data_IF_406016105246
#
_entry.id   IF_406016105246
#
_cell.length_a   1.000
_cell.length_b   1.000
_cell.length_c   1.000
_cell.angle_alpha   90.00
_cell.angle_beta   90.00
_cell.angle_gamma   90.00
#
_symmetry.space_group_name_H-M   'P 1'
#
loop_
_entity.id
_entity.type
_entity.pdbx_description
1 polymer ?
#
# COMPACT_ATOMS: atom_id res chain seq x y z
N UNK A 1 23.70 17.73 -8.53
CA UNK A 1 22.81 17.47 -7.26
C UNK A 1 23.17 16.30 -6.56
N UNK A 2 22.96 14.91 -7.59
CA UNK A 2 23.01 13.50 -6.38
C UNK A 2 24.42 12.96 -7.57
N UNK A 3 24.62 12.38 -6.99
CA UNK A 3 26.33 11.22 -7.62
C UNK A 3 26.34 10.11 -6.95
N UNK A 4 26.39 8.97 -7.63
CA UNK A 4 26.61 7.65 -6.87
C UNK A 4 27.35 7.14 -7.83
N UNK A 5 28.72 6.53 -7.24
CA UNK A 5 29.33 5.98 -8.13
C UNK A 5 30.29 4.69 -7.48
N UNK A 6 29.80 3.68 -8.14
CA UNK A 6 29.78 2.39 -7.49
C UNK A 6 28.80 1.79 -5.99
N UNK A 7 28.01 2.74 -5.86
CA UNK A 7 27.76 2.70 -4.09
C UNK A 7 26.91 1.64 -4.47
N UNK A 8 26.84 0.81 -2.79
CA UNK A 8 26.40 -0.44 -2.74
C UNK A 8 26.18 -0.06 -1.03
N UNK A 9 24.72 -0.93 -0.62
CA UNK A 9 24.12 -1.02 0.76
C UNK A 9 23.58 -2.28 1.10
N UNK A 10 24.43 -3.03 2.63
CA UNK A 10 24.01 -3.98 2.87
C UNK A 10 23.47 -3.97 4.31
N UNK A 11 22.20 -4.51 4.65
CA UNK A 11 21.91 -4.21 6.09
C UNK A 11 22.44 -5.22 6.96
N UNK A 12 22.84 -4.63 8.28
CA UNK A 12 23.44 -5.71 9.31
C UNK A 12 22.55 -6.90 9.43
N UNK A 13 23.38 -8.00 9.28
CA UNK A 13 22.78 -9.22 9.61
C UNK A 13 21.89 -10.23 8.28
N UNK A 14 22.07 -8.98 7.05
CA UNK A 14 21.50 -10.31 6.14
C UNK A 14 22.91 -10.27 5.04
N UNK A 15 22.78 -11.51 4.53
CA UNK A 15 24.14 -11.69 3.77
C UNK A 15 24.11 -11.03 2.34
N UNK A 16 22.75 -10.92 1.84
CA UNK A 16 22.74 -10.10 0.23
C UNK A 16 22.61 -8.35 0.10
N UNK A 17 23.60 -7.88 -0.75
CA UNK A 17 23.33 -6.67 -0.74
C UNK A 17 21.90 -6.11 -1.15
N UNK A 18 21.25 -5.15 -0.98
CA UNK A 18 20.02 -3.90 -1.08
C UNK A 18 20.07 -3.58 -2.51
N UNK A 19 21.05 -3.19 -2.37
CA UNK A 19 21.56 -2.29 -3.49
C UNK A 19 23.57 -2.09 -3.92
N UNK A 20 23.82 -2.89 -4.87
CA UNK A 20 25.09 -2.23 -5.60
C UNK A 20 25.74 -2.24 -6.21
N UNK A 21 27.04 -1.73 -6.43
CA UNK A 21 27.62 -1.06 -7.57
C UNK A 21 26.78 0.07 -8.77
N UNK A 22 25.78 0.90 -7.72
CA UNK A 22 24.58 2.07 -7.93
C UNK A 22 25.77 2.98 -9.27
N UNK A 23 25.74 3.16 -9.94
CA UNK A 23 26.24 4.08 -11.18
C UNK A 23 25.38 5.48 -11.02
N UNK A 24 24.91 6.38 -10.87
CA UNK A 24 24.17 7.22 -11.20
C UNK A 24 24.21 8.40 -10.57
N UNK A 25 23.95 9.27 -11.89
CA UNK A 25 24.04 11.27 -11.42
C UNK A 25 22.48 11.32 -11.94
N UNK A 26 22.34 12.53 -11.07
CA UNK A 26 20.93 13.56 -11.37
C UNK A 26 21.61 14.77 -11.15
N UNK A 27 20.95 15.56 -12.35
CA UNK A 27 21.43 16.89 -12.40
C UNK A 27 19.58 17.67 -11.53
N UNK A 28 20.14 18.91 -11.25
CA UNK A 28 19.40 19.71 -11.08
C UNK A 28 18.30 19.99 -12.12
N UNK A 29 16.91 19.79 -11.42
CA UNK A 29 15.53 19.82 -11.94
C UNK A 29 14.87 18.52 -12.99
N UNK A 30 16.28 17.52 -13.16
CA UNK A 30 15.67 16.29 -13.05
C UNK A 30 14.43 15.40 -12.63
N UNK A 31 13.36 14.74 -13.29
CA UNK A 31 11.96 14.54 -12.48
C UNK A 31 12.62 12.89 -12.85
N UNK A 32 13.17 12.55 -12.10
CA UNK A 32 13.94 10.92 -11.48
C UNK A 32 12.62 9.53 -11.33
N UNK A 33 12.00 8.79 -12.76
CA UNK A 33 11.01 7.43 -11.63
C UNK A 33 11.98 6.16 -11.46
N UNK A 34 12.20 6.27 -10.07
CA UNK A 34 13.14 4.52 -10.18
C UNK A 34 12.03 3.22 -9.89
N UNK A 35 12.26 2.70 -11.22
CA UNK A 35 12.00 1.52 -11.41
C UNK A 35 12.62 0.02 -10.63
N UNK A 36 11.93 -1.00 -10.62
CA UNK A 36 12.53 -1.91 -10.46
C UNK A 36 12.00 -3.20 -10.03
N UNK A 37 11.98 -4.78 -9.95
CA UNK A 37 10.72 -5.31 -8.93
C UNK A 37 10.94 -5.32 -7.62
N UNK A 38 10.31 -5.88 -7.04
CA UNK A 38 10.20 -5.75 -5.58
C UNK A 38 11.28 -6.54 -4.72
N UNK A 39 11.79 -5.63 -4.02
CA UNK A 39 13.42 -6.33 -3.34
C UNK A 39 14.44 -5.50 -4.54
N UNK A 40 14.57 -5.05 -5.05
CA UNK A 40 15.53 -4.32 -6.31
C UNK A 40 16.37 -3.18 -4.93
N UNK A 41 15.54 -2.75 -3.78
CA UNK A 41 16.63 -1.93 -2.97
C UNK A 41 16.36 -0.63 -3.06
N UNK A 42 15.18 -0.21 -3.70
CA UNK A 42 14.56 1.35 -4.25
C UNK A 42 14.35 2.21 -2.54
N UNK A 43 13.47 1.56 -2.32
CA UNK A 43 13.16 2.48 -0.99
C UNK A 43 14.86 2.30 0.19
N UNK A 44 15.65 1.67 0.34
CA UNK A 44 17.26 1.64 0.76
C UNK A 44 17.93 2.51 0.06
N UNK A 45 17.78 2.96 -1.02
CA UNK A 45 17.93 3.48 -1.98
C UNK A 45 18.23 4.97 -1.96
N UNK A 46 16.81 5.42 -1.14
CA UNK A 46 16.08 6.47 -1.20
C UNK A 46 16.68 7.23 0.19
N UNK A 47 16.25 6.16 1.02
CA UNK A 47 16.83 6.31 2.75
C UNK A 47 18.42 6.56 2.60
N UNK A 48 19.54 5.65 1.47
CA UNK A 48 20.42 6.26 1.77
C UNK A 48 20.91 7.86 1.26
N UNK A 49 20.31 8.25 -0.11
CA UNK A 49 20.24 9.52 -0.54
C UNK A 49 19.92 10.62 0.43
N UNK A 50 19.02 9.81 1.28
CA UNK A 50 18.32 11.23 2.43
C UNK A 50 19.29 10.96 3.45
N UNK A 51 20.10 10.74 3.85
CA UNK A 51 21.46 10.22 4.81
C UNK A 51 20.75 9.41 5.62
N UNK A 52 19.69 9.00 5.78
CA UNK A 52 19.09 7.90 7.05
C UNK A 52 19.56 6.76 7.51
N UNK A 53 20.64 6.06 7.00
CA UNK A 53 20.93 5.13 6.67
C UNK A 53 22.80 4.95 7.72
N UNK A 54 22.55 4.89 9.04
CA UNK A 54 23.77 4.67 10.18
C UNK A 54 24.82 3.96 9.71
N UNK A 55 25.83 4.09 9.82
CA UNK A 55 26.70 2.70 9.54
C UNK A 55 26.55 1.64 11.08
N UNK A 56 26.04 2.11 12.22
CA UNK A 56 25.88 0.94 13.13
C UNK A 56 24.51 0.02 11.89
N UNK A 57 23.34 0.34 11.14
CA UNK A 57 22.72 -0.39 10.58
C UNK A 57 23.07 -1.41 9.51
N UNK A 58 24.32 -1.22 8.76
CA UNK A 58 24.69 -2.02 7.79
C UNK A 58 26.04 -1.48 7.39
N UNK A 59 26.95 -1.88 6.11
CA UNK A 59 27.72 -1.83 5.14
C UNK A 59 27.76 -0.74 4.04
N UNK A 60 28.10 -0.21 4.03
CA UNK A 60 28.22 0.69 2.17
C UNK A 60 29.48 0.39 1.69
N UNK A 61 29.52 0.82 0.32
CA UNK A 61 30.62 0.24 -0.32
C UNK A 61 30.27 1.82 -1.48
N UNK A 62 31.40 2.33 -1.93
CA UNK A 62 31.60 3.26 -3.37
C UNK A 62 30.83 4.46 -2.52
N UNK A 63 30.69 5.45 -3.27
CA UNK A 63 30.59 7.08 -2.94
C UNK A 63 29.33 7.65 -3.44
N UNK A 64 28.60 8.13 -2.12
CA UNK A 64 27.06 8.68 -2.20
C UNK A 64 27.55 10.06 -1.76
N UNK A 65 27.37 11.34 -2.71
CA UNK A 65 27.02 12.93 -2.59
C UNK A 65 25.63 13.23 -2.90
N UNK A 66 25.93 13.94 -2.23
CA UNK A 66 24.11 14.79 -2.43
C UNK A 66 24.33 16.38 -2.65
N UNK A 67 24.54 17.33 -2.96
CA UNK A 67 24.58 18.61 -3.06
C UNK A 67 23.60 19.18 -2.87
N UNK A 68 22.88 20.14 -1.48
CA UNK A 68 21.98 20.15 -1.20
C UNK A 68 20.90 19.48 0.25
N UNK A 69 19.59 20.06 0.48
CA UNK A 69 19.04 19.31 1.03
C UNK A 69 17.39 18.41 0.40
N UNK A 70 18.12 17.07 0.78
CA UNK A 70 17.39 15.85 0.48
C UNK A 70 16.08 16.34 2.20
N UNK A 71 14.17 15.84 0.90
CA UNK A 71 13.55 15.89 1.81
C UNK A 71 12.96 14.57 1.59
N UNK A 72 12.51 13.71 2.06
CA UNK A 72 11.65 12.19 2.23
C UNK A 72 10.54 12.65 2.54
N UNK A 73 9.20 11.50 1.66
CA UNK A 73 8.18 11.09 2.60
C UNK A 73 8.52 9.28 2.19
N UNK A 74 7.84 9.05 3.06
CA UNK A 74 7.87 7.11 3.55
C UNK A 74 6.86 6.78 2.62
N UNK A 75 6.89 5.34 2.56
CA UNK A 75 5.53 4.75 2.35
C UNK A 75 4.72 4.64 3.12
N UNK A 76 5.02 4.43 4.54
CA UNK A 76 4.32 4.50 5.82
C UNK A 76 4.25 6.14 6.21
N UNK A 77 3.33 6.93 6.05
CA UNK A 77 3.10 7.95 7.02
C UNK A 77 3.39 8.13 7.98
N UNK A 78 2.39 7.02 8.89
CA UNK A 78 2.66 6.82 10.27
C UNK A 78 4.08 6.80 10.56
N UNK A 79 5.04 6.37 10.19
CA UNK A 79 6.32 6.21 11.02
C UNK A 79 7.08 7.55 10.81
N UNK A 80 6.57 8.80 9.78
CA UNK A 80 7.20 9.67 10.06
C UNK A 80 6.65 10.68 11.28
N UNK A 81 5.17 10.92 11.25
CA UNK A 81 4.56 11.39 12.43
C UNK A 81 4.51 11.45 13.89
N UNK A 82 5.73 12.80 14.23
CA UNK A 82 6.00 12.76 15.76
C UNK A 82 5.41 13.62 16.42
N UNK A 83 5.04 14.42 16.17
CA UNK A 83 3.76 15.67 17.04
C UNK A 83 2.69 15.35 17.29
N UNK A 84 1.97 15.96 18.25
CA UNK A 84 0.61 15.36 18.38
C UNK A 84 -0.29 16.55 17.80
N UNK A 85 -0.19 17.72 17.03
CA UNK A 85 -0.71 18.79 16.41
C UNK A 85 -0.31 18.77 14.83
N UNK A 86 -1.09 18.83 14.02
CA UNK A 86 -0.87 19.22 12.52
C UNK A 86 0.44 20.45 12.23
N UNK A 87 -0.11 21.69 12.61
CA UNK A 87 0.92 22.56 12.86
C UNK A 87 2.14 22.67 13.55
N UNK A 88 2.22 21.58 14.22
CA UNK A 88 3.24 21.45 15.26
C UNK A 88 4.26 20.33 14.19
N UNK A 89 3.50 19.61 13.88
CA UNK A 89 4.59 18.63 12.86
C UNK A 89 4.72 19.37 11.65
N UNK A 90 4.65 20.07 11.14
CA UNK A 90 5.28 20.83 10.44
C UNK A 90 6.31 21.57 10.59
N UNK A 91 5.88 22.61 11.38
CA UNK A 91 7.04 23.75 12.19
C UNK A 91 8.28 22.74 12.54
N UNK A 92 7.86 21.39 12.93
CA UNK A 92 9.68 21.02 13.51
C UNK A 92 10.17 20.61 12.99
N UNK A 93 10.05 20.54 11.58
CA UNK A 93 11.88 20.90 10.52
C UNK A 93 12.00 21.57 10.44
N UNK A 94 11.53 23.11 10.08
CA UNK A 94 11.57 24.65 10.33
C UNK A 94 12.10 24.95 11.49
N UNK A 95 12.33 24.18 12.78
CA UNK A 95 12.55 24.59 13.92
C UNK A 95 13.63 24.26 14.22
N UNK A 96 14.17 22.57 14.01
CA UNK A 96 15.27 21.91 13.77
C UNK A 96 16.10 22.65 12.73
N UNK A 97 15.94 23.61 11.70
CA UNK A 97 16.65 24.47 10.94
C UNK A 97 17.27 25.62 11.52
N UNK A 98 16.53 25.84 12.28
CA UNK A 98 16.83 27.27 13.56
C UNK A 98 15.86 28.58 12.95
N UNK A 99 14.87 28.13 11.89
CA UNK A 99 14.03 29.19 11.53
C UNK A 99 13.72 30.20 12.23
N UNK A 100 13.50 31.79 12.17
CA UNK A 100 12.80 32.50 12.95
C UNK A 100 11.72 32.55 13.29
N UNK A 101 10.69 32.09 14.48
CA UNK A 101 9.65 31.77 14.91
C UNK A 101 8.88 32.99 14.23
N UNK A 102 8.97 33.78 14.06
CA UNK A 102 7.81 34.96 12.78
C UNK A 102 7.65 34.49 11.24
N UNK A 103 8.84 33.25 11.06
CA UNK A 103 8.63 32.64 9.95
C UNK A 103 8.24 31.71 9.74
N UNK A 104 8.11 31.00 10.84
CA UNK A 104 7.52 29.31 10.83
C UNK A 104 6.73 29.27 10.70
N UNK A 105 5.22 30.04 11.45
CA UNK A 105 4.01 30.01 11.57
C UNK A 105 3.43 30.36 10.26
N UNK A 106 3.88 31.18 9.23
CA UNK A 106 3.04 32.09 7.83
C UNK A 106 3.54 30.59 6.91
N UNK A 107 4.75 30.09 7.22
CA UNK A 107 5.22 29.46 5.87
C UNK A 107 4.77 27.83 6.36
N UNK A 108 4.32 27.54 7.41
CA UNK A 108 3.63 26.34 8.20
C UNK A 108 2.02 26.47 7.18
N UNK A 109 1.30 27.78 7.67
CA UNK A 109 -0.28 27.88 6.58
C UNK A 109 -0.12 28.09 5.57
N UNK A 110 1.37 28.82 4.55
CA UNK A 110 1.65 28.54 3.32
C UNK A 110 1.36 26.82 2.36
N UNK A 111 2.47 25.79 3.43
CA UNK A 111 2.32 24.60 3.02
C UNK A 111 1.03 23.80 3.06
N UNK A 112 0.62 24.21 4.24
CA UNK A 112 -0.54 23.35 4.28
C UNK A 112 -2.17 23.46 3.79
N UNK A 113 -1.82 24.56 3.08
CA UNK A 113 -3.02 24.91 2.04
C UNK A 113 -1.85 24.23 0.48
N UNK A 114 -0.98 24.40 0.21
CA UNK A 114 -0.51 23.94 -1.05
C UNK A 114 -0.53 22.24 -1.09
N UNK A 115 -0.35 21.58 -0.33
CA UNK A 115 -0.50 20.18 0.33
C UNK A 115 -2.44 19.95 0.35
N UNK A 116 -3.16 21.03 -0.17
CA UNK A 116 -4.24 20.61 0.19
C UNK A 116 -4.91 19.87 1.52
N UNK A 117 -4.16 20.38 2.52
CA UNK A 117 -4.68 19.73 3.77
C UNK A 117 -5.84 20.18 4.58
N UNK A 118 -7.16 20.05 5.20
CA UNK A 118 -8.35 20.02 5.31
C UNK A 118 -8.64 20.66 6.26
N UNK A 119 -7.64 20.74 7.51
CA UNK A 119 -7.70 21.51 8.73
C UNK A 119 -6.89 22.63 9.03
N UNK A 120 -7.23 23.26 10.43
CA UNK A 120 -6.54 23.93 10.68
C UNK A 120 -4.79 22.85 11.63
N UNK A 121 -4.11 24.41 11.93
CA UNK A 121 -2.76 23.90 12.63
C UNK A 121 -3.33 22.96 14.14
N UNK A 122 -4.48 23.30 14.66
CA UNK A 122 -4.49 22.51 15.66
C UNK A 122 -5.23 20.99 15.93
N UNK A 123 -5.29 20.81 14.90
CA UNK A 123 -5.88 18.80 14.36
C UNK A 123 -4.70 18.05 15.44
N UNK A 124 -5.51 17.28 15.77
CA UNK A 124 -4.66 16.02 16.14
C UNK A 124 -4.19 15.34 15.39
N UNK A 125 -2.90 14.56 15.09
CA UNK A 125 -2.27 13.55 14.05
C UNK A 125 -3.02 12.32 13.98
N UNK A 126 -3.03 12.01 15.40
CA UNK A 126 -3.84 10.76 15.76
C UNK A 126 -5.11 10.94 15.54
N UNK A 127 -6.05 11.84 14.85
CA UNK A 127 -7.36 11.56 14.85
C UNK A 127 -7.65 11.92 12.72
N UNK A 128 -6.32 11.74 12.04
CA UNK A 128 -5.98 11.96 10.92
C UNK A 128 -6.47 10.56 9.84
N UNK A 129 -7.23 10.30 8.52
CA UNK A 129 -7.21 9.49 8.08
C UNK A 129 -5.88 9.38 7.35
N UNK A 130 -5.38 8.12 6.76
CA UNK A 130 -4.27 8.13 6.26
C UNK A 130 -3.64 8.69 4.89
N UNK A 131 -4.72 9.10 4.66
CA UNK A 131 -4.33 10.26 2.97
C UNK A 131 -4.33 11.65 3.66
N UNK A 132 -5.00 12.11 5.04
CA UNK A 132 -4.68 13.53 5.89
C UNK A 132 -3.39 13.32 5.78
N UNK A 133 -2.97 12.28 6.82
CA UNK A 133 -1.62 11.92 7.62
C UNK A 133 -0.36 12.40 6.11
N UNK A 134 -0.59 11.48 4.81
CA UNK A 134 0.19 11.41 3.77
C UNK A 134 0.45 12.92 3.32
N UNK A 135 -0.17 13.78 3.08
CA UNK A 135 -0.75 15.37 2.80
C UNK A 135 0.17 16.17 3.64
N UNK A 136 0.22 15.38 5.21
CA UNK A 136 0.73 16.21 6.37
C UNK A 136 2.03 16.09 6.20
N UNK A 137 2.46 14.64 6.20
CA UNK A 137 3.79 14.38 6.38
C UNK A 137 5.04 15.38 5.03
N UNK A 138 3.69 15.58 3.43
CA UNK A 138 4.28 15.66 2.40
C UNK A 138 4.39 17.63 2.60
N UNK A 139 3.45 18.39 3.74
CA UNK A 139 3.42 19.18 3.97
C UNK A 139 4.98 19.77 4.80
N UNK A 140 5.16 18.70 5.63
CA UNK A 140 6.16 18.78 6.69
C UNK A 140 7.71 18.64 5.81
N UNK A 141 7.53 17.99 5.23
CA UNK A 141 8.92 17.64 3.94
C UNK A 141 9.39 19.08 3.04
N UNK A 142 7.60 19.36 2.57
CA UNK A 142 8.08 20.38 1.50
C UNK A 142 8.37 21.92 1.98
N UNK A 143 8.05 21.93 3.43
CA UNK A 143 8.18 23.20 4.26
C UNK A 143 9.65 23.99 4.40
N UNK A 144 10.55 22.83 4.50
CA UNK A 144 11.81 23.57 4.53
C UNK A 144 12.62 24.04 3.12
N UNK A 145 11.79 23.81 1.97
CA UNK A 145 12.34 24.10 0.96
C UNK A 145 13.28 23.20 0.73
N UNK A 146 12.93 22.05 0.38
CA UNK A 146 14.54 20.67 -0.30
C UNK A 146 14.72 21.00 -1.49
N UNK A 147 15.99 21.14 -1.45
CA UNK A 147 16.45 20.99 -3.23
C UNK A 147 16.49 19.77 -3.70
N UNK A 148 16.21 18.46 -3.22
CA UNK A 148 15.91 17.13 -3.76
C UNK A 148 14.80 16.24 -2.75
N UNK A 149 13.70 16.59 -3.49
CA UNK A 149 12.45 15.40 -3.05
C UNK A 149 12.50 14.10 -3.19
N UNK A 150 12.58 13.36 -2.32
CA UNK A 150 12.68 11.33 -2.26
C UNK A 150 11.06 11.21 -1.40
N UNK A 151 10.62 10.68 -2.84
CA UNK A 151 9.00 10.30 -2.57
C UNK A 151 9.06 8.27 -2.96
N UNK A 152 8.61 7.49 -1.69
CA UNK A 152 8.70 6.13 -1.58
C UNK A 152 7.19 6.08 -1.93
N UNK A 153 6.55 5.47 -2.75
CA UNK A 153 5.28 5.42 -3.23
C UNK A 153 4.40 6.45 -2.73
N UNK A 154 4.36 7.37 -2.32
CA UNK A 154 3.39 8.52 -1.68
C UNK A 154 2.08 8.95 -2.17
N UNK A 155 1.75 8.07 -2.95
CA UNK A 155 0.07 7.62 -3.55
C UNK A 155 -0.91 6.35 -2.93
N UNK A 156 0.65 5.71 -2.53
CA UNK A 156 -0.12 3.83 -2.31
C UNK A 156 -1.36 3.87 -1.19
N UNK A 157 -1.50 5.35 -0.30
CA UNK A 157 -2.48 4.92 0.85
C UNK A 157 -3.56 5.66 0.16
N UNK A 158 -3.79 6.13 -0.67
CA UNK A 158 -4.60 7.23 -0.58
C UNK A 158 -6.52 7.04 -1.73
N UNK A 159 -6.91 7.56 -1.50
CA UNK A 159 -7.95 7.25 -2.75
C UNK A 159 -7.94 8.37 -3.52
N UNK A 160 -8.95 7.71 -4.69
CA UNK A 160 -8.32 8.48 -6.09
C UNK A 160 -8.66 10.13 -6.09
N UNK A 161 -9.17 10.53 -4.83
CA UNK A 161 -8.95 12.29 -4.62
C UNK A 161 -7.70 12.92 -3.93
N UNK A 162 -7.24 11.90 -2.97
CA UNK A 162 -6.22 12.21 -2.09
C UNK A 162 -4.92 12.14 -3.13
N UNK A 163 -4.83 10.68 -3.56
CA UNK A 163 -4.12 10.50 -4.66
C UNK A 163 -3.99 11.94 -5.67
N UNK A 164 -5.26 12.64 -6.51
CA UNK A 164 -5.07 13.60 -7.04
C UNK A 164 -4.39 14.79 -6.51
N UNK A 165 -4.85 15.33 -5.48
CA UNK A 165 -4.00 16.29 -4.79
C UNK A 165 -3.11 15.69 -4.65
N UNK A 166 -1.87 14.70 -3.96
CA UNK A 166 -0.52 15.06 -4.10
C UNK A 166 -0.03 14.79 -5.47
N UNK A 167 -0.19 14.20 -6.60
CA UNK A 167 0.28 14.57 -8.15
C UNK A 167 0.01 15.97 -8.33
N UNK A 168 -1.26 16.82 -8.03
CA UNK A 168 -1.12 18.32 -8.21
C UNK A 168 -0.01 19.40 -7.43
N UNK A 169 0.31 18.43 -6.03
CA UNK A 169 1.47 19.03 -4.92
C UNK A 169 2.54 19.15 -6.21
N UNK A 170 2.76 17.96 -6.70
CA UNK A 170 3.94 17.33 -7.19
C UNK A 170 4.42 18.10 -8.60
N UNK A 171 3.33 18.46 -8.69
CA UNK A 171 3.35 19.53 -10.30
C UNK A 171 3.61 20.45 -10.03
N UNK A 172 3.14 21.42 -8.63
CA UNK A 172 3.80 22.68 -8.36
C UNK A 172 4.89 22.40 -7.94
N UNK A 173 5.83 21.77 -7.19
CA UNK A 173 7.07 21.65 -6.71
C UNK A 173 7.75 21.45 -8.02
N UNK A 174 7.28 20.82 -9.21
CA UNK A 174 7.79 20.60 -10.39
C UNK A 174 7.97 21.82 -11.24
N UNK A 175 7.30 22.85 -11.13
CA UNK A 175 7.22 24.10 -11.50
C UNK A 175 8.33 24.83 -10.64
N UNK A 176 8.74 24.76 -9.71
CA UNK A 176 9.16 25.08 -8.81
C UNK A 176 10.74 24.48 -8.66
N UNK A 177 10.98 24.11 -10.13
CA UNK A 177 12.53 23.16 -10.37
C UNK A 177 13.23 22.64 -9.78
N UNK A 178 12.25 22.08 -8.30
CA UNK A 178 12.84 20.71 -7.39
C UNK A 178 13.42 19.70 -8.05
N UNK A 179 14.25 19.52 -7.84
CA UNK A 179 14.71 17.63 -8.25
C UNK A 179 13.76 16.43 -7.73
N UNK A 180 13.64 15.87 -8.18
CA UNK A 180 12.57 14.62 -8.14
C UNK A 180 13.19 13.04 -8.23
N UNK A 181 12.62 12.41 -6.88
CA UNK A 181 13.24 11.20 -7.14
C UNK A 181 11.78 10.11 -6.65
N UNK A 182 10.92 9.61 -7.36
CA UNK A 182 9.81 9.30 -6.96
C UNK A 182 9.96 7.35 -7.42
N UNK A 183 9.67 7.01 -6.34
CA UNK A 183 9.20 5.33 -6.79
C UNK A 183 7.75 5.16 -6.19
N UNK A 184 6.98 4.92 -7.60
CA UNK A 184 5.58 4.77 -7.54
C UNK A 184 5.19 3.44 -8.27
N UNK A 185 4.14 2.69 -7.50
CA UNK A 185 3.88 1.16 -8.47
C UNK A 185 2.81 1.68 -9.59
N UNK A 186 1.77 2.52 -9.49
CA UNK A 186 1.05 3.33 -10.54
C UNK A 186 1.80 4.18 -11.28
N UNK A 187 2.72 4.13 -12.71
CA UNK A 187 3.26 4.82 -13.00
C UNK A 187 2.37 5.58 -14.08
N UNK A 188 1.25 5.49 -14.82
CA UNK A 188 0.98 6.20 -15.78
C UNK A 188 0.35 6.71 -15.19
N UNK A 189 -0.19 7.31 -14.03
CA UNK A 189 -0.63 8.45 -13.92
C UNK A 189 0.45 9.82 -13.03
N UNK A 190 1.86 9.12 -13.22
CA UNK A 190 3.19 10.07 -12.74
C UNK A 190 3.76 10.46 -14.02
N UNK A 191 3.68 9.61 -15.27
CA UNK A 191 4.62 9.18 -16.04
C UNK A 191 4.37 10.86 -16.58
N UNK A 192 3.27 11.64 -16.60
CA UNK A 192 3.63 12.93 -17.63
C UNK A 192 4.79 13.78 -16.89
N UNK A 193 4.84 14.05 -15.51
CA UNK A 193 5.77 14.40 -14.73
C UNK A 193 7.02 14.00 -14.93
N UNK A 194 7.30 12.84 -15.50
CA UNK A 194 8.89 12.25 -15.13
C UNK A 194 9.40 12.43 -16.62
N UNK A 195 11.03 13.10 -16.17
CA UNK A 195 11.89 13.15 -17.19
C UNK A 195 12.94 12.33 -17.80
N UNK A 196 13.10 11.11 -16.69
CA UNK A 196 13.95 10.37 -16.65
C UNK A 196 13.42 8.59 -15.91
N UNK A 197 13.85 7.97 -16.48
CA UNK A 197 13.35 5.87 -15.94
C UNK A 197 14.89 5.73 -15.26
N UNK A 198 15.06 5.41 -14.35
CA UNK A 198 16.47 4.61 -13.66
C UNK A 198 15.66 3.44 -13.60
N UNK A 199 15.94 2.12 -14.10
CA UNK A 199 15.67 0.88 -13.41
C UNK A 199 17.01 0.15 -12.68
N UNK A 200 16.29 -0.38 -11.64
CA UNK A 200 17.29 -1.28 -10.57
C UNK A 200 17.02 -2.69 -10.82
N UNK A 201 18.37 -3.51 -10.33
CA UNK A 201 18.35 -4.88 -10.50
C UNK A 201 18.59 -5.26 -9.02
N UNK A 202 17.43 -6.41 -8.47
CA UNK A 202 17.65 -7.26 -7.66
C UNK A 202 18.91 -7.24 -6.99
N UNK A 203 19.24 -6.73 -5.93
CA UNK A 203 20.57 -6.59 -5.24
C UNK A 203 21.78 -6.09 -6.33
N UNK A 204 21.62 -5.59 -7.38
CA UNK A 204 22.33 -4.82 -8.58
C UNK A 204 22.21 -3.85 -8.74
N UNK A 205 23.05 -2.75 -9.94
CA UNK A 205 23.53 -1.71 -9.79
C UNK A 205 22.05 -1.41 -10.58
N UNK A 206 22.25 0.01 -11.53
CA UNK A 206 21.31 0.63 -12.68
C UNK A 206 21.21 -0.59 -13.88
N UNK A 207 20.17 -1.08 -14.32
CA UNK A 207 19.83 -2.15 -15.26
C UNK A 207 19.81 -0.96 -16.62
N UNK A 208 18.75 -0.07 -16.46
CA UNK A 208 18.45 0.76 -17.56
C UNK A 208 18.14 1.95 -17.34
N UNK A 209 18.69 3.26 -17.79
CA UNK A 209 18.45 4.60 -17.82
C UNK A 209 18.71 5.58 -18.79
N UNK A 210 17.42 6.41 -18.98
CA UNK A 210 16.58 7.32 -19.86
C UNK A 210 15.29 7.58 -20.36
N UNK A 211 15.22 8.12 -21.11
CA UNK A 211 13.22 9.12 -21.37
C UNK A 211 12.52 7.85 -20.76
N UNK A 212 11.16 7.88 -20.72
CA UNK A 212 10.21 7.46 -20.45
C UNK A 212 9.80 6.52 -21.35
N UNK A 213 9.98 6.53 -22.91
CA UNK A 213 9.55 6.01 -24.25
C UNK A 213 10.79 4.34 -24.07
N UNK A 214 11.58 4.05 -22.66
CA UNK A 214 12.13 2.74 -22.46
C UNK A 214 11.11 1.82 -22.24
N UNK A 215 10.00 2.31 -21.43
CA UNK A 215 8.96 1.31 -20.85
C UNK A 215 8.26 1.29 -22.23
N UNK A 216 7.64 1.59 -23.31
CA UNK A 216 6.89 1.02 -24.19
C UNK A 216 7.61 0.23 -25.38
N UNK A 217 8.77 -0.67 -24.88
CA UNK A 217 9.40 -1.33 -25.67
C UNK A 217 9.61 -2.82 -25.02
N UNK A 218 10.59 -4.18 -25.55
CA UNK A 218 11.26 -4.97 -24.93
C UNK A 218 11.43 -4.69 -23.51
N UNK A 219 12.32 -3.43 -23.02
CA UNK A 219 12.33 -3.71 -21.37
C UNK A 219 10.62 -3.33 -20.47
N UNK A 220 10.12 -2.64 -21.17
CA UNK A 220 8.30 -2.94 -20.80
C UNK A 220 7.86 -3.85 -20.57
N UNK A 221 8.23 -4.89 -21.29
CA UNK A 221 7.79 -6.01 -21.39
C UNK A 221 8.70 -7.13 -20.32
N UNK A 222 9.66 -7.32 -20.25
CA UNK A 222 10.79 -7.88 -18.87
C UNK A 222 10.55 -7.19 -17.79
N UNK A 223 10.14 -5.98 -17.69
CA UNK A 223 9.90 -5.64 -16.56
C UNK A 223 8.49 -5.88 -16.13
N UNK A 224 7.44 -5.91 -16.76
CA UNK A 224 5.86 -6.03 -16.41
C UNK A 224 5.96 -7.83 -16.05
N UNK A 225 6.62 -8.49 -16.95
CA UNK A 225 7.25 -10.27 -16.92
C UNK A 225 7.84 -10.01 -15.02
N UNK A 226 8.68 -9.40 -14.72
CA UNK A 226 9.55 -9.10 -13.47
C UNK A 226 8.46 -8.70 -12.45
N UNK A 227 7.15 -8.17 -12.68
CA UNK A 227 6.13 -7.61 -11.78
C UNK A 227 5.78 -6.07 -11.45
N UNK A 228 6.50 -5.71 -12.42
CA UNK A 228 6.49 -4.05 -12.66
C UNK A 228 4.92 -3.31 -13.37
N UNK A 229 4.52 -3.03 -12.59
CA UNK A 229 3.53 -1.97 -13.67
C UNK A 229 4.46 -1.50 -14.47
N UNK A 230 3.91 -1.33 -15.46
CA UNK A 230 3.92 -1.12 -16.54
C UNK A 230 3.11 -0.24 -17.76
N UNK A 231 2.95 0.82 -18.14
CA UNK A 231 1.65 1.18 -19.29
C UNK A 231 1.68 0.12 -20.19
N UNK A 232 0.61 -0.02 -21.03
CA UNK A 232 0.41 -1.24 -22.27
C UNK A 232 0.26 -2.62 -21.62
N UNK A 233 0.36 -2.40 -20.57
CA UNK A 233 0.57 -4.19 -20.17
C UNK A 233 -0.81 -4.38 -19.40
N UNK A 234 -1.98 -4.21 -20.41
CA UNK A 234 -3.33 -5.04 -19.08
C UNK A 234 -3.21 -6.09 -18.18
N UNK A 235 -3.87 -6.10 -17.34
CA UNK A 235 -4.10 -7.48 -16.77
C UNK A 235 -4.92 -8.17 -16.97
N UNK A 236 -4.79 -9.89 -16.78
CA UNK A 236 -5.53 -10.64 -17.79
C UNK A 236 -6.87 -10.38 -16.75
N UNK A 237 -8.12 -10.72 -17.80
CA UNK A 237 -9.20 -10.49 -16.86
C UNK A 237 -9.87 -12.04 -16.59
N UNK A 238 -10.57 -11.98 -15.28
CA UNK A 238 -10.92 -12.61 -14.78
C UNK A 238 -12.68 -12.88 -14.76
N UNK A 239 -13.08 -12.54 -15.89
CA UNK A 239 -14.54 -13.25 -15.98
C UNK A 239 -15.12 -14.92 -15.05
N UNK A 240 -16.52 -14.16 -14.76
CA UNK A 240 -17.40 -15.15 -14.12
C UNK A 240 -18.23 -15.56 -15.23
N UNK A 241 -18.07 -16.55 -15.37
CA UNK A 241 -19.38 -17.65 -16.30
C UNK A 241 -20.16 -18.26 -15.93
N UNK A 242 -20.56 -18.16 -14.74
CA UNK A 242 -21.61 -18.76 -13.73
C UNK A 242 -22.67 -17.97 -13.18
N UNK A 243 -24.10 -18.11 -13.51
CA UNK A 243 -24.94 -17.44 -12.30
C UNK A 243 -24.99 -17.52 -11.06
N UNK A 244 -24.90 -16.42 -10.32
CA UNK A 244 -24.80 -16.14 -8.88
C UNK A 244 -25.89 -17.43 -8.28
N UNK A 245 -25.57 -18.09 -7.23
CA UNK A 245 -26.36 -18.96 -6.62
C UNK A 245 -27.32 -18.19 -5.32
N UNK A 246 -27.14 -18.53 -4.08
CA UNK A 246 -27.55 -18.42 -3.23
C UNK A 246 -27.44 -17.05 -2.76
N UNK A 247 -28.11 -16.56 -1.28
CA UNK A 247 -27.72 -15.52 -0.65
C UNK A 247 -26.74 -16.12 0.50
N UNK A 248 -25.45 -15.92 0.67
CA UNK A 248 -24.43 -16.24 1.94
C UNK A 248 -24.64 -15.07 2.84
N UNK A 249 -24.72 -13.76 2.35
CA UNK A 249 -24.76 -13.06 3.40
C UNK A 249 -26.21 -11.50 2.66
N UNK A 250 -26.47 -10.85 3.56
CA UNK A 250 -27.49 -10.01 3.55
C UNK A 250 -27.26 -8.84 4.76
N UNK A 251 -27.88 -7.56 4.14
CA UNK A 251 -27.68 -6.92 5.42
C UNK A 251 -29.08 -5.92 5.54
N UNK A 252 -29.67 -5.15 6.47
CA UNK A 252 -31.09 -5.01 6.57
C UNK A 252 -31.23 -4.17 7.26
N UNK A 253 -31.85 -2.54 6.19
CA UNK A 253 -31.81 -1.50 7.35
C UNK A 253 -30.46 -1.42 8.52
N UNK A 254 -29.27 -1.99 8.04
CA UNK A 254 -28.00 -1.84 8.65
C UNK A 254 -27.40 -0.76 8.98
N UNK A 255 -27.12 -0.10 10.92
CA UNK A 255 -26.08 1.04 11.41
C UNK A 255 -25.26 0.41 12.03
N UNK A 256 -24.30 0.84 11.73
CA UNK A 256 -22.95 0.70 12.46
C UNK A 256 -22.55 1.94 13.12
N UNK A 257 -22.48 1.90 15.02
CA UNK A 257 -22.31 3.18 15.07
C UNK A 257 -23.27 3.93 14.80
N UNK A 258 -22.55 5.15 14.47
CA UNK A 258 -23.53 6.52 13.28
C UNK A 258 -23.75 6.48 11.96
N UNK A 259 -22.92 5.40 11.49
CA UNK A 259 -23.06 5.44 9.95
C UNK A 259 -24.24 4.47 9.68
N UNK A 260 -25.20 4.71 8.38
CA UNK A 260 -26.38 4.04 8.24
C UNK A 260 -25.90 3.41 6.47
N UNK A 261 -26.44 1.77 6.42
CA UNK A 261 -25.48 1.61 4.79
C UNK A 261 -26.81 1.49 4.34
N UNK A 262 -26.60 1.22 2.79
CA UNK A 262 -27.82 0.71 1.92
C UNK A 262 -27.79 -0.84 2.28
N UNK A 263 -28.60 -1.54 1.80
CA UNK A 263 -28.49 -3.03 1.62
C UNK A 263 -27.71 -4.01 1.09
N UNK A 264 -26.98 -4.51 1.45
CA UNK A 264 -25.94 -5.16 0.55
C UNK A 264 -26.16 -6.61 0.65
N UNK A 265 -26.05 -7.70 -0.61
CA UNK A 265 -26.36 -8.97 -0.60
C UNK A 265 -24.59 -9.26 -1.33
N UNK A 266 -24.46 -10.52 -0.50
CA UNK A 266 -23.25 -11.51 -1.23
C UNK A 266 -23.62 -12.95 -1.20
N UNK A 267 -23.67 -12.97 -3.01
CA UNK A 267 -24.39 -14.25 -3.14
C UNK A 267 -23.09 -15.53 -3.25
N UNK A 268 -23.15 -17.00 -3.30
CA UNK A 268 -22.62 -18.06 -4.03
C UNK A 268 -21.83 -17.67 -5.31
N UNK A 269 -20.69 -17.53 -5.84
CA UNK A 269 -20.11 -17.38 -7.35
C UNK A 269 -20.08 -15.84 -7.35
N UNK A 270 -20.41 -14.67 -6.30
CA UNK A 270 -20.37 -13.52 -6.70
C UNK A 270 -19.02 -13.21 -5.95
N UNK A 271 -18.76 -11.94 -6.77
CA UNK A 271 -17.76 -10.95 -5.84
C UNK A 271 -18.44 -9.60 -6.18
N UNK A 272 -18.24 -9.10 -4.80
CA UNK A 272 -18.98 -7.27 -4.60
C UNK A 272 -17.92 -6.75 -4.29
N UNK A 273 -17.69 -5.41 -5.38
CA UNK A 273 -16.89 -4.24 -4.95
C UNK A 273 -17.67 -3.63 -3.96
N UNK A 274 -16.50 -3.07 -2.54
CA UNK A 274 -17.52 -1.66 -2.29
C UNK A 274 -16.48 -0.77 -2.76
N UNK A 275 -16.87 0.09 -2.79
CA UNK A 275 -15.49 1.95 -3.36
C UNK A 275 -16.59 2.62 -2.36
N UNK A 276 -15.71 4.18 -2.51
CA UNK A 276 -16.27 4.96 -2.24
C UNK A 276 -15.20 5.76 -1.51
N UNK A 277 -15.44 7.20 -1.07
CA UNK A 277 -13.93 8.00 -0.32
C UNK A 277 -13.54 7.83 0.63
N UNK A 278 -12.45 7.80 1.22
CA UNK A 278 -12.27 7.72 3.09
C UNK A 278 -13.01 8.39 3.56
N UNK A 279 -13.09 7.16 4.73
CA UNK A 279 -13.78 7.80 5.93
C UNK A 279 -15.47 7.63 5.68
N UNK A 280 -15.66 6.84 4.45
CA UNK A 280 -17.16 6.73 4.51
C UNK A 280 -18.06 5.16 5.16
N UNK A 281 -16.69 4.93 6.04
CA UNK A 281 -17.09 3.59 6.81
C UNK A 281 -17.15 2.18 5.85
N UNK A 282 -16.02 2.32 4.81
CA UNK A 282 -16.57 0.82 3.83
C UNK A 282 -15.37 0.04 5.12
N UNK A 283 -14.84 0.03 5.41
CA UNK A 283 -14.03 -0.67 7.00
C UNK A 283 -14.90 -1.20 7.92
N UNK A 284 -15.69 -0.10 8.27
CA UNK A 284 -16.60 -0.51 9.11
C UNK A 284 -17.71 -1.46 8.88
N UNK A 285 -18.05 -1.35 7.73
CA UNK A 285 -19.21 -2.33 6.87
C UNK A 285 -18.58 -3.34 6.80
N UNK A 286 -17.42 -3.88 6.26
CA UNK A 286 -16.72 -5.19 6.45
C UNK A 286 -16.13 -5.54 7.57
N UNK A 287 -16.09 -4.87 8.86
CA UNK A 287 -15.97 -5.58 10.04
C UNK A 287 -17.49 -6.04 10.60
N UNK A 288 -18.81 -5.71 10.06
CA UNK A 288 -20.10 -5.76 10.53
C UNK A 288 -20.53 -6.71 9.82
N UNK A 289 -20.09 -7.11 8.61
CA UNK A 289 -20.39 -8.07 7.45
C UNK A 289 -19.59 -9.37 7.85
N UNK A 290 -18.20 -8.88 8.21
CA UNK A 290 -17.53 -9.95 9.15
C UNK A 290 -18.14 -10.55 10.60
N UNK A 291 -19.24 -10.26 10.98
CA UNK A 291 -19.21 -10.10 12.30
C UNK A 291 -18.39 -9.85 13.64
N UNK A 292 -17.47 -9.16 13.23
CA UNK A 292 -16.42 -8.33 14.21
C UNK A 292 -17.27 -7.28 14.62
N UNK A 293 -18.13 -6.71 14.09
CA UNK A 293 -18.51 -5.40 15.26
C UNK A 293 -20.44 -5.23 14.97
N UNK A 294 -20.78 -5.46 16.18
CA UNK A 294 -22.34 -5.48 16.48
C UNK A 294 -23.31 -4.18 15.74
N UNK A 295 -24.16 -4.59 14.94
CA UNK A 295 -24.90 -3.51 14.63
C UNK A 295 -25.78 -2.85 15.57
N UNK A 296 -25.59 -1.69 15.16
CA UNK A 296 -26.39 -0.68 16.47
C UNK A 296 -27.91 -0.65 16.28
N UNK A 297 -28.20 -0.48 14.70
CA UNK A 297 -29.60 -1.07 14.58
C UNK A 297 -29.72 -1.76 13.54
N UNK A 298 -30.85 -2.43 13.11
CA UNK A 298 -30.95 -3.06 11.49
C UNK A 298 -30.23 -4.83 12.32
N UNK A 299 -29.69 -5.23 10.84
CA UNK A 299 -29.29 -6.70 11.26
C UNK A 299 -28.46 -7.05 9.72
N UNK A 300 -27.27 -7.91 10.41
CA UNK A 300 -26.45 -8.83 9.51
C UNK A 300 -26.85 -10.24 9.31
N UNK A 301 -27.33 -10.75 8.39
CA UNK A 301 -28.10 -12.34 8.15
C UNK A 301 -27.46 -13.40 7.19
N UNK A 302 -27.73 -13.95 7.38
CA UNK A 302 -27.02 -15.34 6.79
C UNK A 302 -27.85 -16.31 6.72
N UNK A 303 -28.28 -17.84 5.90
CA UNK A 303 -28.65 -18.76 6.30
C UNK A 303 -28.64 -19.68 7.63
N UNK A 304 -27.63 -19.19 8.39
CA UNK A 304 -27.07 -19.65 9.82
C UNK A 304 -27.56 -18.81 10.86
N UNK A 305 -27.99 -17.61 10.33
CA UNK A 305 -28.58 -16.41 11.67
C UNK A 305 -27.14 -15.07 11.14
N UNK A 306 -27.17 -14.69 12.97
CA UNK A 306 -26.47 -13.84 12.88
C UNK A 306 -25.37 -13.83 13.14
N UNK A 307 -24.02 -13.53 12.44
CA UNK A 307 -22.50 -13.65 12.39
C UNK A 307 -22.16 -13.01 13.61
N UNK A 308 -22.42 -11.83 13.95
CA UNK A 308 -21.54 -11.12 15.55
C UNK A 308 -21.96 -11.96 17.10
N UNK A 309 -23.17 -12.66 16.31
CA UNK A 309 -23.20 -14.23 17.45
C UNK A 309 -22.88 -15.23 17.75
N UNK A 310 -22.11 -15.49 16.62
CA UNK A 310 -21.41 -16.73 16.75
C UNK A 310 -20.17 -16.51 17.29
N UNK A 311 -19.63 -17.85 17.99
CA UNK A 311 -18.45 -18.32 18.76
C UNK A 311 -17.50 -18.09 17.57
N UNK A 312 -16.06 -17.55 17.68
CA UNK A 312 -14.66 -17.37 16.73
C UNK A 312 -14.89 -18.47 16.24
N UNK A 313 -14.66 -19.69 16.72
CA UNK A 313 -14.47 -21.08 16.00
C UNK A 313 -15.73 -21.35 14.20
N UNK A 314 -16.78 -20.71 15.07
CA UNK A 314 -18.00 -20.99 14.40
C UNK A 314 -17.45 -19.68 12.94
N UNK A 315 -17.56 -18.38 13.36
CA UNK A 315 -17.30 -17.35 12.82
C UNK A 315 -16.26 -17.77 11.43
N UNK A 316 -14.58 -18.21 12.11
CA UNK A 316 -13.93 -18.46 11.50
C UNK A 316 -13.94 -19.39 10.13
N UNK A 317 -14.78 -20.93 10.20
CA UNK A 317 -15.49 -21.47 9.38
C UNK A 317 -16.50 -21.11 8.27
N UNK A 318 -16.84 -19.89 8.47
CA UNK A 318 -17.95 -19.51 7.68
C UNK A 318 -17.91 -18.48 6.87
N UNK A 319 -17.03 -17.36 7.40
CA UNK A 319 -16.72 -16.34 6.99
C UNK A 319 -14.96 -15.67 7.15
N UNK A 320 -14.22 -15.56 6.05
CA UNK A 320 -12.78 -15.26 6.23
C UNK A 320 -13.02 -13.66 6.21
N UNK A 321 -12.31 -13.20 7.04
CA UNK A 321 -11.80 -12.05 6.71
C UNK A 321 -10.12 -11.25 6.38
N UNK A 322 -9.95 -10.57 5.95
CA UNK A 322 -8.94 -10.15 5.76
C UNK A 322 -8.70 -8.37 6.30
N UNK A 323 -8.28 -7.92 7.29
CA UNK A 323 -8.00 -6.12 7.59
C UNK A 323 -7.21 -5.32 6.47
N UNK A 324 -7.64 -4.41 6.48
CA UNK A 324 -6.75 -3.11 6.31
C UNK A 324 -5.32 -3.06 6.63
N UNK A 325 -5.09 -3.16 7.95
CA UNK A 325 -3.58 -3.46 8.18
C UNK A 325 -3.61 -5.00 8.37
N UNK A 326 -2.54 -5.79 7.77
CA UNK A 326 -2.60 -6.94 8.08
C UNK A 326 -2.26 -7.93 9.30
N UNK A 327 -1.12 -6.67 10.02
CA UNK A 327 -0.69 -7.04 11.49
C UNK A 327 -1.34 -7.15 12.60
N UNK A 328 -2.93 -6.76 12.12
CA UNK A 328 -4.13 -6.65 13.24
C UNK A 328 -4.49 -8.05 13.15
N UNK A 329 -4.44 -9.06 12.42
CA UNK A 329 -4.53 -10.58 12.10
C UNK A 329 -3.20 -11.19 12.60
N UNK A 330 -2.04 -11.10 12.99
CA UNK A 330 -1.19 -11.61 13.44
C UNK A 330 -1.23 -11.91 14.65
N UNK A 331 -0.70 -12.88 15.71
CA UNK A 331 -0.85 -13.10 16.61
C UNK A 331 0.06 -13.97 17.20
N UNK A 332 0.67 -14.82 16.55
CA UNK A 332 1.98 -16.17 16.76
C UNK A 332 3.23 -15.47 16.43
N UNK A 333 4.17 -16.50 16.49
CA UNK A 333 5.52 -15.89 16.12
C UNK A 333 6.41 -16.43 14.88
N UNK A 334 5.63 -17.26 14.15
CA UNK A 334 5.63 -17.72 13.05
C UNK A 334 4.55 -17.66 11.69
N UNK A 335 5.25 -17.71 10.44
CA UNK A 335 3.91 -17.83 9.65
C UNK A 335 3.31 -19.08 9.49
N UNK A 336 3.99 -19.98 9.59
CA UNK A 336 3.29 -21.18 10.09
C UNK A 336 2.58 -21.58 11.14
N UNK A 337 2.77 -21.64 12.36
CA UNK A 337 1.68 -21.32 13.65
C UNK A 337 0.66 -20.34 13.40
N UNK A 338 0.56 -19.33 12.56
CA UNK A 338 -0.51 -18.18 12.37
C UNK A 338 -1.05 -19.20 11.37
N UNK A 339 -0.99 -19.43 10.67
CA UNK A 339 -1.85 -20.80 9.24
C UNK A 339 -2.57 -21.88 10.38
N UNK A 340 -1.64 -22.46 11.00
CA UNK A 340 -2.25 -23.34 11.48
C UNK A 340 -3.40 -23.15 13.21
N UNK A 341 -3.36 -21.49 13.03
CA UNK A 341 -4.18 -21.80 14.29
C UNK A 341 -6.06 -21.71 13.44
N UNK A 342 -6.36 -22.48 15.32
CA UNK A 342 -7.45 -22.95 14.90
C UNK A 342 -7.90 -24.37 14.58
N UNK A 343 -6.51 -25.25 14.30
CA UNK A 343 -6.57 -26.24 14.24
C UNK A 343 -6.30 -26.49 12.51
N UNK A 344 -6.09 -25.52 12.09
CA UNK A 344 -5.67 -26.35 10.47
C UNK A 344 -5.24 -27.07 10.32
N UNK A 345 -5.39 -28.22 8.95
CA UNK A 345 -4.89 -29.53 8.98
C UNK A 345 -3.15 -29.40 8.37
N UNK A 346 -2.16 -29.60 8.65
CA UNK A 346 -0.65 -29.40 8.30
C UNK A 346 -0.71 -29.63 6.69
N UNK A 347 -1.16 -30.42 6.06
CA UNK A 347 -1.60 -30.46 4.85
C UNK A 347 -2.10 -28.98 3.71
N UNK A 348 -3.27 -29.02 4.77
CA UNK A 348 -3.65 -27.48 4.38
C UNK A 348 -2.56 -26.30 4.57
N UNK A 349 -1.90 -25.87 5.33
CA UNK A 349 -1.00 -24.98 6.03
C UNK A 349 -0.10 -24.89 4.65
N UNK A 350 0.53 -26.57 4.17
CA UNK A 350 1.24 -26.66 3.38
C UNK A 350 0.98 -25.77 2.12
N UNK A 351 0.02 -26.44 1.70
CA UNK A 351 -0.99 -25.99 0.59
C UNK A 351 -0.90 -24.47 0.07
N UNK A 352 -1.20 -23.95 1.45
CA UNK A 352 -1.53 -22.48 1.70
C UNK A 352 0.00 -22.01 1.38
N UNK A 353 0.84 -21.91 2.12
CA UNK A 353 2.34 -21.51 2.18
C UNK A 353 2.85 -21.32 0.55
N UNK A 354 2.84 -22.80 -0.26
CA UNK A 354 3.32 -22.81 -1.35
C UNK A 354 2.54 -21.75 -2.67
N UNK A 355 0.96 -22.11 -2.16
CA UNK A 355 -0.11 -21.09 -3.32
C UNK A 355 0.05 -19.56 -3.28
N UNK A 356 0.24 -19.33 -2.01
CA UNK A 356 0.77 -17.81 -1.82
C UNK A 356 2.26 -17.39 -1.77
N UNK A 357 3.43 -18.27 -2.25
CA UNK A 357 4.72 -18.11 -1.63
C UNK A 357 5.12 -17.76 -0.57
N UNK A 358 4.69 -18.87 0.45
CA UNK A 358 5.38 -18.57 1.93
C UNK A 358 5.83 -19.30 2.28
N UNK A 359 6.21 -20.20 1.62
CA UNK A 359 7.14 -21.62 1.73
C UNK A 359 8.40 -21.15 2.82
N UNK A 360 9.42 -20.55 2.18
CA UNK A 360 10.28 -20.19 2.30
C UNK A 360 10.01 -18.88 3.51
N UNK A 361 9.13 -18.56 4.01
CA UNK A 361 9.10 -17.62 5.06
C UNK A 361 8.43 -17.97 6.25
N UNK A 362 8.29 -19.67 6.22
CA UNK A 362 7.27 -20.34 6.91
C UNK A 362 7.93 -20.37 8.62
N UNK A 363 9.16 -19.95 9.26
CA UNK A 363 9.59 -20.32 10.05
C UNK A 363 9.90 -18.58 10.71
N UNK A 364 9.38 -17.52 9.66
CA UNK A 364 9.41 -16.18 10.05
C UNK A 364 8.66 -15.37 11.28
N UNK A 365 9.05 -14.33 11.53
CA UNK A 365 8.03 -13.92 11.80
C UNK A 365 7.43 -12.92 11.59
N UNK A 366 5.80 -12.69 11.23
CA UNK A 366 4.79 -12.34 10.68
C UNK A 366 4.97 -10.96 10.76
N UNK A 367 5.67 -10.40 11.65
CA UNK A 367 5.87 -8.86 11.95
C UNK A 367 7.07 -8.22 11.34
N UNK A 368 8.42 -9.43 10.58
CA UNK A 368 9.44 -8.99 9.92
C UNK A 368 9.14 -8.83 8.49
N UNK A 369 7.86 -9.55 8.32
CA UNK A 369 7.42 -9.81 6.66
C UNK A 369 7.48 -8.25 5.73
N UNK A 370 7.06 -7.84 4.55
CA UNK A 370 7.25 -7.09 3.63
C UNK A 370 5.51 -6.89 3.67
N UNK A 371 5.36 -5.60 3.58
CA UNK A 371 3.72 -4.93 3.07
C UNK A 371 3.14 -6.24 2.52
N UNK A 372 3.96 -6.51 0.98
CA UNK A 372 3.15 -7.63 0.59
C UNK A 372 3.45 -9.26 0.81
N UNK A 373 4.45 -9.47 1.63
CA UNK A 373 4.03 -10.52 2.25
C UNK A 373 3.36 -10.92 2.88
N UNK A 374 3.19 -9.66 3.96
CA UNK A 374 2.01 -9.63 5.02
C UNK A 374 0.93 -9.88 4.84
N UNK A 375 0.31 -9.14 3.68
CA UNK A 375 -0.82 -9.01 3.07
C UNK A 375 -1.14 -10.75 2.39
N UNK A 376 -0.43 -11.30 1.72
CA UNK A 376 -0.69 -12.71 1.49
C UNK A 376 -0.64 -13.67 2.32
N UNK A 377 0.21 -13.54 3.84
CA UNK A 377 -0.33 -13.85 4.91
C UNK A 377 -1.89 -13.78 6.06
N UNK A 378 -2.35 -12.58 5.40
CA UNK A 378 -3.41 -12.38 5.49
C UNK A 378 -4.62 -12.56 5.08
N UNK A 379 -4.53 -13.28 3.72
CA UNK A 379 -5.09 -14.03 2.85
C UNK A 379 -5.19 -15.23 3.47
N UNK A 380 -3.74 -15.85 3.33
CA UNK A 380 -3.73 -17.01 3.45
C UNK A 380 -4.43 -17.89 4.90
N UNK A 381 -4.23 -16.64 5.98
CA UNK A 381 -5.11 -16.88 7.22
C UNK A 381 -6.52 -17.01 7.13
N UNK A 382 -7.19 -16.31 6.31
CA UNK A 382 -8.51 -15.97 5.82
C UNK A 382 -9.31 -17.34 5.52
N UNK A 383 -8.02 -17.97 4.57
CA UNK A 383 -8.48 -19.08 3.78
C UNK A 383 -7.96 -20.43 4.39
N UNK A 384 -7.26 -20.66 5.29
CA UNK A 384 -7.21 -21.68 6.16
C UNK A 384 -7.84 -22.30 7.33
N UNK A 385 -9.35 -21.85 7.36
CA UNK A 385 -10.55 -22.82 7.75
C UNK A 385 -11.53 -22.97 6.37
N UNK A 386 -11.53 -22.56 5.46
CA UNK A 386 -11.63 -23.03 4.26
C UNK A 386 -13.38 -22.09 3.92
N UNK A 387 -13.83 -21.03 4.53
CA UNK A 387 -15.00 -20.43 4.74
C UNK A 387 -15.81 -20.32 3.21
N UNK A 388 -16.75 -20.16 3.36
CA UNK A 388 -17.54 -19.96 1.97
C UNK A 388 -18.08 -18.26 1.31
N UNK A 389 -18.04 -18.02 2.43
CA UNK A 389 -17.80 -16.06 2.28
C UNK A 389 -16.51 -15.65 2.63
N UNK A 390 -15.74 -14.36 1.83
CA UNK A 390 -14.20 -14.14 1.85
C UNK A 390 -15.49 -12.19 2.34
N UNK A 391 -14.56 -11.67 3.27
CA UNK A 391 -14.51 -9.85 3.43
C UNK A 391 -13.16 -10.08 3.25
N UNK A 392 -13.11 -9.18 2.31
CA UNK A 392 -11.47 -8.07 2.10
C UNK A 392 -11.52 -6.93 1.74
N UNK A 393 -10.69 -6.71 2.92
CA UNK A 393 -10.03 -5.21 3.12
C UNK A 393 -8.76 -4.69 2.63
N UNK A 394 -9.25 -4.10 1.55
CA UNK A 394 -7.62 -3.90 0.55
C UNK A 394 -6.82 -4.83 0.23
N UNK A 395 -7.35 -5.67 -0.45
CA UNK A 395 -6.43 -6.96 -0.38
C UNK A 395 -5.10 -7.35 -1.79
N UNK A 396 -5.29 -6.08 -2.59
CA UNK A 396 -4.50 -6.17 -3.01
C UNK A 396 -3.38 -4.52 -3.41
N UNK A 397 -3.88 -4.32 -1.96
CA UNK A 397 -2.86 -3.35 -1.19
C UNK A 397 -1.39 -3.26 -1.57
N UNK A 398 -0.83 -2.62 -1.92
CA UNK A 398 0.60 -2.68 -1.99
C UNK A 398 1.58 -3.82 -2.73
N UNK A 399 1.13 -4.44 -3.38
CA UNK A 399 1.45 -5.37 -4.23
C UNK A 399 2.28 -4.71 -5.53
N UNK A 400 2.81 -5.79 -6.16
CA UNK A 400 3.41 -5.68 -7.26
C UNK A 400 2.79 -6.32 -8.07
N UNK A 401 2.95 -6.39 -9.73
CA UNK A 401 1.89 -6.66 -10.59
C UNK A 401 2.15 -8.41 -10.85
N UNK A 402 2.84 -9.05 -10.37
CA UNK A 402 2.99 -10.61 -10.59
C UNK A 402 2.07 -10.84 -9.00
N UNK A 403 2.35 -10.44 -8.35
CA UNK A 403 1.98 -11.18 -6.81
C UNK A 403 0.24 -10.28 -6.83
N UNK A 404 -0.25 -9.28 -7.41
CA UNK A 404 -1.49 -9.12 -7.45
C UNK A 404 -2.42 -9.58 -8.37
N UNK A 405 -1.54 -10.39 -9.57
CA UNK A 405 -2.20 -11.43 -10.87
C UNK A 405 -2.48 -12.67 -9.81
N UNK A 406 -1.31 -13.01 -9.39
CA UNK A 406 -1.43 -14.50 -8.89
C UNK A 406 -3.08 -14.48 -7.56
N UNK A 407 -2.64 -13.05 -6.71
CA UNK A 407 -3.92 -13.05 -5.89
C UNK A 407 -5.44 -12.70 -6.45
N UNK A 408 -5.51 -11.90 -7.31
CA UNK A 408 -6.52 -12.06 -8.14
C UNK A 408 -7.07 -13.24 -8.84
N UNK A 409 -6.09 -14.28 -9.65
CA UNK A 409 -6.26 -15.51 -10.38
C UNK A 409 -7.10 -16.46 -9.30
N UNK A 410 -6.38 -16.38 -7.87
CA UNK A 410 -6.94 -17.23 -6.83
C UNK A 410 -8.28 -16.40 -6.20
N UNK A 411 -8.52 -15.28 -5.94
CA UNK A 411 -9.82 -14.96 -5.50
C UNK A 411 -10.81 -15.15 -6.44
N UNK A 412 -10.73 -15.34 -8.38
CA UNK A 412 -11.50 -15.67 -9.12
C UNK A 412 -11.62 -17.05 -9.09
N UNK A 413 -10.48 -18.27 -9.03
CA UNK A 413 -10.84 -19.71 -8.86
C UNK A 413 -11.18 -19.83 -7.72
N UNK A 414 -11.62 -18.86 -6.43
CA UNK A 414 -12.29 -19.26 -5.10
C UNK A 414 -13.90 -18.84 -5.55
N UNK A 415 -14.08 -17.57 -5.81
CA UNK A 415 -15.38 -17.03 -6.93
C UNK A 415 -16.56 -18.31 -7.80
N UNK A 416 -15.60 -19.12 -8.71
CA UNK A 416 -15.55 -19.53 -9.43
C UNK A 416 -16.23 -21.13 -9.31
N UNK A 417 -15.51 -22.02 -7.92
CA UNK A 417 -15.63 -22.75 -7.08
C UNK A 417 -17.10 -22.40 -5.96
N UNK A 418 -17.59 -21.18 -6.52
CA UNK A 418 -19.18 -21.22 -5.60
C UNK A 418 -18.62 -20.21 -4.12
N UNK A 419 -17.38 -19.72 -3.97
CA UNK A 419 -17.14 -19.12 -2.78
C UNK A 419 -18.36 -17.81 -2.94
N UNK A 420 -18.66 -16.79 -1.66
CA UNK A 420 -18.36 -15.29 -1.84
C UNK A 420 -17.72 -14.39 -1.93
N UNK A 421 -17.58 -13.47 -2.39
CA UNK A 421 -16.33 -12.48 -2.00
C UNK A 421 -17.29 -11.21 -2.03
N UNK A 422 -16.76 -10.38 -1.01
CA UNK A 422 -17.10 -9.42 -0.69
C UNK A 422 -15.49 -8.34 -0.60
N UNK A 423 -15.17 -7.19 -1.25
CA UNK A 423 -13.76 -6.80 -1.25
C UNK A 423 -14.34 -5.14 -1.42
N UNK A 424 -13.94 -4.33 -0.29
CA UNK A 424 -13.50 -3.07 -0.29
C UNK A 424 -12.49 -2.70 -0.69
N UNK A 425 -12.29 -1.95 -1.80
CA UNK A 425 -11.49 -1.65 -2.36
C UNK A 425 -11.27 0.19 -3.21
N UNK A 426 -10.13 0.41 -3.63
CA UNK A 426 -9.75 2.03 -4.23
C UNK A 426 -9.13 1.35 -5.61
N UNK A 427 -8.77 -0.11 -5.82
CA UNK A 427 -8.24 -0.75 -6.99
C UNK A 427 -9.68 -0.56 -7.75
N UNK A 428 -9.01 0.13 -8.62
CA UNK A 428 -10.20 0.10 -10.09
C UNK A 428 -9.73 -1.07 -10.94
N UNK A 429 -8.60 -1.62 -11.09
CA UNK A 429 -8.01 -2.46 -11.87
C UNK A 429 -8.82 -4.12 -11.18
N UNK A 430 -8.48 -4.03 -10.20
CA UNK A 430 -9.38 -5.11 -9.06
C UNK A 430 -11.34 -5.29 -9.44
N UNK A 431 -11.83 -4.24 -8.94
CA UNK A 431 -13.06 -3.84 -9.68
C UNK A 431 -13.25 -4.58 -11.21
N UNK A 432 -12.43 -3.43 -12.04
CA UNK A 432 -12.89 -4.00 -13.79
C UNK A 432 -12.80 -5.44 -13.81
N UNK A 433 -11.65 -6.71 -12.86
CA UNK A 433 -11.22 -7.52 -13.39
C UNK A 433 -11.68 -8.90 -13.19
N UNK A 434 -12.38 -8.44 -11.49
CA UNK A 434 -13.04 -9.59 -10.71
C UNK A 434 -14.37 -8.78 -10.52
N UNK A 435 -14.76 -7.97 -9.96
CA UNK A 435 -15.77 -7.60 -9.41
C UNK A 435 -17.55 -7.66 -10.54
N UNK A 436 -18.56 -8.47 -9.65
CA UNK A 436 -19.57 -8.91 -11.07
C UNK A 436 -20.30 -7.35 -10.75
N UNK A 437 -20.54 -7.26 -9.26
CA UNK A 437 -21.49 -5.91 -9.14
C UNK A 437 -20.71 -4.95 -8.10
N UNK A 438 -20.42 -3.63 -8.43
CA UNK A 438 -20.16 -2.49 -7.31
C UNK A 438 -21.49 -2.05 -6.25
N UNK A 439 -21.30 -1.57 -5.03
CA UNK A 439 -21.90 -0.92 -4.39
C UNK A 439 -20.61 0.57 -3.86
N UNK A 440 -21.51 1.62 -4.27
CA UNK A 440 -20.45 3.19 -3.83
C UNK A 440 -21.24 3.56 -2.61
N UNK A 441 -20.47 3.86 -1.69
CA UNK A 441 -20.65 4.26 -0.46
C UNK A 441 -20.62 5.74 -0.58
#
# INVERSE_FOLDING_TARGET
MLTLDGYGWRHAGRRAWAVRGVDLRIDRGERVLLLGPSGAGKSTLLAAIAGLLPTSSGEAEGVLKVDGRPGIVFQDPHSQLVMRRSGDEVAFGLENLGWPVDRIWPRVDEVMREVGFPYDRDRRTDQLSGGEQQRLVLAGTLAPRPDLLLLDEPTANLDPQGAAQVRQTLREAVEAEVTVVLVEHRIDEVLPLITRVVVLDPGGGVRADGPPSLLTGPLGDELAAAGVWVPGHPVPAQRASASPGHALISTQELRVRHMAYQDVHVREGETVAVTGPNGVGKSTLALALGGLLRPAAGAVVTPDGKPHKWRAKVLATRIGSVFQNPEHQFVTSTVRDELALGGTPPARVDELLERLHLAELARANPFTLSGGQARRLSVATALAAAPRLLILDEPTFGQDRRTWIELVSLLASLRDSGHGIMTVTHDSSLVSVLADRTVSL
#
